data_IF_892132137352
#
_entry.id   IF_892132137352
#
_cell.length_a   1.000
_cell.length_b   1.000
_cell.length_c   1.000
_cell.angle_alpha   90.00
_cell.angle_beta   90.00
_cell.angle_gamma   90.00
#
_symmetry.space_group_name_H-M   'P 1'
#
loop_
_entity.id
_entity.type
_entity.pdbx_description
1 polymer ?
#
# COMPACT_ATOMS: atom_id res chain seq x y z
N UNK A 1 -4.46 12.16 -11.93
CA UNK A 1 -2.99 11.94 -11.46
C UNK A 1 -3.49 10.22 -11.37
N UNK A 2 -3.19 9.02 -11.26
CA UNK A 2 -3.65 8.01 -10.88
C UNK A 2 -1.92 7.38 -10.07
N UNK A 3 -2.63 7.19 -8.95
CA UNK A 3 -1.50 5.84 -7.86
C UNK A 3 -1.90 4.31 -8.05
N UNK A 4 -0.60 4.07 -7.96
CA UNK A 4 -0.74 2.50 -7.89
C UNK A 4 -0.70 2.08 -6.40
N UNK A 5 -1.58 1.09 -6.24
CA UNK A 5 -1.96 0.76 -4.58
C UNK A 5 -0.91 -0.83 -4.37
N UNK A 6 0.29 -0.75 -3.64
CA UNK A 6 0.92 -1.34 -3.01
C UNK A 6 0.13 -2.08 -1.54
N UNK A 7 0.36 -3.36 -1.30
CA UNK A 7 0.04 -3.99 0.06
C UNK A 7 1.49 -4.82 0.85
N UNK A 8 1.58 -4.59 2.18
CA UNK A 8 2.82 -5.20 2.41
C UNK A 8 1.93 -6.38 2.83
N UNK A 9 2.96 -7.54 3.69
CA UNK A 9 2.42 -9.33 3.43
C UNK A 9 1.99 -8.98 4.82
N UNK A 10 2.07 -8.04 5.94
CA UNK A 10 1.02 -8.06 7.08
C UNK A 10 -0.23 -7.73 6.67
N UNK A 11 -0.27 -6.87 6.06
CA UNK A 11 -1.98 -6.28 5.60
C UNK A 11 -2.53 -7.32 4.69
N UNK A 12 -1.74 -8.20 3.91
CA UNK A 12 -2.63 -9.40 3.22
C UNK A 12 -2.83 -10.35 4.25
N UNK A 13 -2.11 -10.66 5.31
CA UNK A 13 -2.70 -11.14 6.12
C UNK A 13 -3.82 -10.98 7.27
N UNK A 14 -4.00 -10.07 7.52
CA UNK A 14 -4.88 -9.05 7.81
C UNK A 14 -5.96 -8.90 7.23
N UNK A 15 -6.14 -8.74 6.15
CA UNK A 15 -6.83 -8.67 5.06
C UNK A 15 -8.05 -9.71 4.36
N UNK A 16 -7.04 -11.38 4.54
CA UNK A 16 -7.34 -12.71 4.29
C UNK A 16 -8.06 -12.90 5.58
N UNK A 17 -8.07 -12.83 6.68
CA UNK A 17 -8.79 -12.63 7.91
C UNK A 17 -10.10 -11.98 7.52
N UNK A 18 -10.05 -10.87 7.02
CA UNK A 18 -11.74 -10.62 6.86
C UNK A 18 -12.85 -11.12 6.69
N UNK A 19 -13.98 -10.61 6.67
CA UNK A 19 -15.17 -11.15 5.96
C UNK A 19 -15.40 -10.57 4.70
N UNK A 20 -16.02 -10.61 3.59
CA UNK A 20 -15.84 -10.83 2.68
C UNK A 20 -16.55 -9.49 2.22
N UNK A 21 -17.81 -9.00 3.07
CA UNK A 21 -18.10 -7.53 3.10
C UNK A 21 -17.21 -6.64 3.22
N UNK A 22 -16.29 -6.92 4.47
CA UNK A 22 -15.42 -5.84 4.74
C UNK A 22 -14.09 -5.97 3.70
N UNK A 23 -13.44 -7.09 2.76
CA UNK A 23 -12.62 -7.53 2.26
C UNK A 23 -12.97 -5.84 0.94
N UNK A 24 -14.25 -6.73 0.67
CA UNK A 24 -15.18 -5.42 -0.75
C UNK A 24 -15.48 -3.65 -0.28
N UNK A 25 -15.54 -3.57 1.09
CA UNK A 25 -15.19 -2.39 1.55
C UNK A 25 -13.87 -1.80 1.41
N UNK A 26 -12.75 -2.60 1.96
CA UNK A 26 -11.59 -2.21 1.44
C UNK A 26 -11.40 -1.90 0.23
N UNK A 27 -11.51 -2.79 -0.69
CA UNK A 27 -11.33 -2.69 -2.42
C UNK A 27 -12.32 -1.66 -2.90
N UNK A 28 -12.88 -0.70 -2.26
CA UNK A 28 -13.74 0.35 -2.98
C UNK A 28 -12.92 1.27 -2.14
N UNK A 29 -12.08 1.10 -1.36
CA UNK A 29 -11.09 2.09 -0.92
C UNK A 29 -10.04 2.23 -1.37
N UNK A 30 -9.41 0.90 -1.78
CA UNK A 30 -8.23 1.49 -2.77
C UNK A 30 -8.42 2.25 -4.24
N UNK A 31 -9.60 1.48 -4.55
CA UNK A 31 -10.32 2.42 -5.63
C UNK A 31 -10.25 3.97 -6.21
N UNK A 32 -10.58 4.33 -4.70
CA UNK A 32 -10.67 5.72 -3.88
C UNK A 32 -9.65 6.17 -3.88
N UNK A 33 -8.35 5.66 -3.29
CA UNK A 33 -7.20 6.18 -3.52
C UNK A 33 -5.82 6.06 -4.67
N UNK A 34 -6.52 5.35 -5.70
CA UNK A 34 -5.69 5.30 -7.17
C UNK A 34 -5.91 6.89 -7.79
N UNK A 35 -7.06 7.82 -7.20
CA UNK A 35 -7.34 9.19 -7.96
C UNK A 35 -7.45 9.92 -6.60
N UNK A 36 -7.80 9.36 -5.49
CA UNK A 36 -7.54 10.50 -4.32
C UNK A 36 -7.00 9.91 -3.08
N UNK A 37 -5.78 10.18 -2.88
CA UNK A 37 -4.82 9.64 -1.88
C UNK A 37 -4.92 10.28 -1.21
N UNK A 38 -5.27 11.42 -0.66
CA UNK A 38 -5.19 12.33 0.43
C UNK A 38 -6.54 12.20 1.18
N UNK A 39 -7.67 11.20 0.49
CA UNK A 39 -8.76 10.79 1.41
C UNK A 39 -9.15 10.94 2.91
N UNK A 40 -7.63 9.67 3.48
CA UNK A 40 -7.83 9.95 4.81
C UNK A 40 -7.36 10.83 5.63
N UNK A 41 -7.24 10.91 7.23
CA UNK A 41 -7.29 11.79 8.25
C UNK A 41 -5.19 11.60 8.10
N UNK A 42 -4.70 12.54 8.31
CA UNK A 42 -2.93 12.85 8.72
C UNK A 42 -2.68 12.22 10.22
N UNK A 43 -1.91 11.01 10.30
CA UNK A 43 -1.46 10.76 11.53
C UNK A 43 0.23 11.58 11.72
N UNK A 44 0.20 12.70 11.79
CA UNK A 44 1.68 13.65 11.92
C UNK A 44 2.58 13.73 10.86
N UNK A 45 2.14 13.22 9.74
CA UNK A 45 2.65 13.61 8.38
C UNK A 45 1.68 13.62 7.20
N UNK A 46 1.93 14.35 6.27
CA UNK A 46 0.47 14.60 5.59
C UNK A 46 0.77 12.92 4.04
N UNK A 47 1.62 12.50 4.72
CA UNK A 47 2.10 10.81 3.64
C UNK A 47 1.63 10.13 4.62
N UNK A 48 1.52 10.23 5.31
CA UNK A 48 0.97 9.16 6.77
C UNK A 48 -0.75 8.93 6.58
N UNK A 49 -1.48 8.67 6.69
CA UNK A 49 -2.88 8.32 6.97
C UNK A 49 -3.82 7.51 7.30
N UNK A 50 -4.83 8.05 8.10
CA UNK A 50 -5.56 6.65 8.13
C UNK A 50 -6.78 6.67 7.65
N UNK A 51 -8.27 5.72 6.87
CA UNK A 51 -8.95 5.57 7.19
C UNK A 51 -9.77 4.70 7.41
N UNK A 52 -11.11 5.45 8.20
CA UNK A 52 -11.97 4.70 9.33
C UNK A 52 -13.04 4.57 8.36
N UNK A 53 -13.18 2.96 8.61
CA UNK A 53 -14.16 2.14 7.89
C UNK A 53 -14.91 0.99 9.04
N UNK A 54 -16.35 1.26 9.45
CA UNK A 54 -16.76 0.53 10.76
C UNK A 54 -16.40 0.53 11.82
N UNK A 55 -15.46 1.20 12.74
CA UNK A 55 -15.13 0.72 13.89
C UNK A 55 -13.33 0.25 13.72
N UNK A 56 -12.59 0.24 12.43
CA UNK A 56 -11.79 -0.25 12.52
C UNK A 56 -11.02 0.36 11.45
N UNK A 57 -9.71 0.87 10.75
CA UNK A 57 -8.70 1.75 10.69
C UNK A 57 -7.90 1.26 9.73
N UNK A 58 -7.82 1.68 8.50
CA UNK A 58 -7.01 1.44 7.30
C UNK A 58 -6.03 2.35 7.55
N UNK A 59 -4.73 1.77 7.70
CA UNK A 59 -3.20 2.80 7.81
C UNK A 59 -2.68 2.60 6.20
N UNK A 60 -2.21 3.74 5.51
CA UNK A 60 -1.16 3.53 4.51
C UNK A 60 -0.49 4.91 4.46
N UNK A 61 0.38 4.65 3.81
CA UNK A 61 1.55 5.70 3.37
C UNK A 61 1.35 6.14 2.16
N UNK A 62 1.74 7.23 1.29
CA UNK A 62 1.46 7.93 -0.51
C UNK A 62 3.30 8.05 -0.11
N UNK A 63 3.68 7.70 -1.37
CA UNK A 63 4.90 7.87 -1.80
C UNK A 63 4.32 9.09 -3.06
N UNK A 64 4.49 10.66 -2.64
CA UNK A 64 3.69 11.03 -4.33
C UNK A 64 4.60 11.22 -5.34
N UNK A 65 6.29 10.86 -4.96
CA UNK A 65 7.59 11.13 -5.93
C UNK A 65 7.40 9.88 -6.86
N UNK A 66 7.26 8.97 -6.72
CA UNK A 66 6.67 7.44 -7.22
C UNK A 66 5.37 7.51 -7.88
N UNK A 67 4.49 7.68 -7.22
CA UNK A 67 2.72 8.03 -7.06
C UNK A 67 2.32 6.32 -6.87
N UNK A 68 2.42 6.07 -6.01
CA UNK A 68 2.05 4.78 -4.78
C UNK A 68 1.69 5.19 -4.06
N UNK A 69 0.43 4.51 -3.25
CA UNK A 69 0.30 4.32 -2.35
C UNK A 69 0.37 2.94 -1.76
N UNK A 70 1.01 3.13 -0.32
CA UNK A 70 1.31 1.82 0.30
C UNK A 70 0.15 1.31 1.36
N UNK A 71 -0.72 0.65 1.37
CA UNK A 71 -1.39 -0.21 2.27
C UNK A 71 -0.81 -0.83 3.21
N UNK A 72 -0.65 -0.36 4.94
CA UNK A 72 0.36 -1.18 5.99
C UNK A 72 -0.42 -2.16 6.43
N UNK A 73 -1.54 -1.67 7.49
CA UNK A 73 -2.00 -2.56 8.82
C UNK A 73 -3.50 -1.71 8.35
N UNK A 74 -4.81 -2.92 9.13
CA UNK A 74 -5.71 -2.78 9.41
C UNK A 74 -6.23 -3.04 10.48
N UNK A 75 -6.42 -2.13 11.86
CA UNK A 75 -6.53 -2.55 12.63
C UNK A 75 -8.10 -1.99 13.69
N UNK A 76 -8.44 -2.35 14.92
CA UNK A 76 -9.32 -1.99 15.49
C UNK A 76 -8.65 -0.38 16.56
N UNK A 77 -9.38 0.20 16.78
CA UNK A 77 -9.19 1.26 17.77
C UNK A 77 -8.39 1.15 18.73
N UNK A 78 -8.43 0.05 19.88
CA UNK A 78 -7.44 -0.29 20.68
C UNK A 78 -6.30 -0.40 20.38
N UNK A 79 -6.15 -0.98 19.55
CA UNK A 79 -4.21 -1.16 18.87
C UNK A 79 -3.75 -0.07 18.80
N UNK A 80 -4.74 0.91 17.92
CA UNK A 80 -4.21 2.38 16.87
C UNK A 80 -2.85 2.82 17.32
N UNK A 81 -2.84 3.20 19.04
CA UNK A 81 -1.07 3.71 19.04
C UNK A 81 -0.26 3.00 18.50
N UNK A 82 0.17 1.52 18.68
CA UNK A 82 0.89 0.36 18.84
C UNK A 82 1.15 0.19 17.26
N UNK A 83 0.10 0.25 16.55
CA UNK A 83 -0.14 0.46 15.22
C UNK A 83 0.74 1.16 14.84
N UNK A 84 0.75 2.39 15.12
CA UNK A 84 0.97 3.76 14.52
C UNK A 84 2.63 3.62 15.00
N UNK A 85 2.89 3.57 16.13
CA UNK A 85 4.49 3.61 16.94
C UNK A 85 5.20 2.38 15.94
N UNK A 86 4.60 1.12 15.60
CA UNK A 86 5.17 0.28 14.69
C UNK A 86 5.97 0.53 13.67
N UNK A 87 4.38 0.87 12.47
CA UNK A 87 4.40 1.78 11.59
C UNK A 87 5.55 2.92 11.50
N UNK A 88 5.87 3.74 12.29
CA UNK A 88 6.87 4.88 12.41
C UNK A 88 7.97 4.32 12.75
N UNK A 89 8.46 3.22 12.94
CA UNK A 89 10.10 2.15 13.24
C UNK A 89 10.03 2.26 11.91
N UNK A 90 9.41 1.30 10.88
CA UNK A 90 9.24 0.98 9.93
C UNK A 90 9.57 1.29 8.46
N UNK A 91 9.42 2.83 8.78
CA UNK A 91 9.08 4.30 7.42
C UNK A 91 10.09 4.10 6.31
N UNK A 92 11.01 4.12 6.45
CA UNK A 92 12.57 3.94 5.53
C UNK A 92 12.69 2.94 5.39
N UNK A 93 12.54 1.48 5.98
CA UNK A 93 12.20 0.07 5.16
C UNK A 93 11.04 0.44 4.40
N UNK A 94 10.17 0.61 4.70
CA UNK A 94 9.00 0.69 3.06
C UNK A 94 9.49 1.99 2.25
N UNK A 95 9.99 2.88 2.32
CA UNK A 95 10.53 3.69 1.13
C UNK A 95 11.40 3.01 0.77
N UNK A 96 12.37 2.04 0.91
CA UNK A 96 13.13 1.89 0.29
C UNK A 96 12.52 0.63 -0.44
N UNK A 97 11.79 -0.45 -0.17
CA UNK A 97 10.92 -1.55 -0.70
C UNK A 97 10.42 -1.16 -2.00
N UNK A 98 9.58 0.43 -1.50
CA UNK A 98 8.94 1.04 -2.92
C UNK A 98 9.32 1.46 -3.83
N UNK A 99 10.70 2.03 -3.83
CA UNK A 99 11.39 2.19 -5.07
C UNK A 99 12.24 1.45 -5.81
N UNK A 100 12.43 -0.03 -4.90
CA UNK A 100 12.62 -1.22 -5.16
C UNK A 100 11.69 -1.85 -6.49
N UNK A 101 10.81 -1.71 -5.87
CA UNK A 101 9.75 -2.16 -6.25
C UNK A 101 9.26 -1.24 -7.71
N UNK A 102 8.93 -0.01 -7.59
CA UNK A 102 8.67 1.05 -8.75
C UNK A 102 10.07 0.73 -10.12
N UNK A 103 11.40 1.19 -9.37
CA UNK A 103 12.14 0.62 -10.44
C UNK A 103 12.34 -0.31 -11.43
N UNK A 104 12.12 -1.40 -10.38
CA UNK A 104 11.85 -3.26 -11.10
C UNK A 104 10.73 -2.91 -12.09
N UNK A 105 9.41 -2.37 -11.85
CA UNK A 105 8.27 -2.11 -12.45
C UNK A 105 8.27 -1.54 -13.57
N UNK A 106 9.23 -0.57 -13.35
CA UNK A 106 9.39 0.58 -14.51
C UNK A 106 10.11 0.35 -15.87
N UNK A 107 11.37 -0.97 -15.14
CA UNK A 107 12.14 -1.77 -16.01
C UNK A 107 11.49 -2.19 -16.89
N UNK A 108 10.49 -3.05 -16.09
CA UNK A 108 9.77 -4.05 -16.99
C UNK A 108 8.73 -3.63 -18.34
N UNK A 109 8.35 -2.26 -17.71
CA UNK A 109 7.31 -1.89 -18.33
C UNK A 109 7.76 -1.25 -19.82
N UNK A 110 9.15 -0.70 -19.08
CA UNK A 110 10.11 -0.15 -20.59
C UNK A 110 10.30 -1.12 -21.49
N UNK A 111 10.78 -2.55 -20.95
CA UNK A 111 11.10 -3.49 -22.12
C UNK A 111 10.22 -4.01 -22.57
N UNK A 112 9.01 -4.25 -22.31
CA UNK A 112 7.98 -4.79 -22.92
C UNK A 112 7.17 -3.76 -23.82
N UNK A 113 7.35 -2.25 -23.71
CA UNK A 113 7.44 -1.06 -24.74
C UNK A 113 8.42 -1.17 -25.99
N UNK A 114 9.38 -1.46 -25.68
CA UNK A 114 10.73 -1.51 -26.25
C UNK A 114 10.38 -2.82 -27.38
N UNK A 115 9.71 -3.66 -27.29
CA UNK A 115 9.62 -5.36 -27.62
C UNK A 115 10.29 -6.01 -27.49
N UNK A 116 10.84 -5.97 -25.76
CA UNK A 116 11.71 -6.93 -25.58
C UNK A 116 10.52 -7.85 -24.29
N UNK A 117 10.08 -8.82 -25.14
CA UNK A 117 9.51 -10.03 -24.56
C UNK A 117 10.13 -10.39 -23.43
N UNK A 118 10.57 -10.29 -21.98
CA UNK A 118 10.83 -10.63 -20.84
C UNK A 118 9.72 -11.75 -20.69
N UNK A 119 10.26 -13.27 -21.41
CA UNK A 119 9.85 -14.45 -20.86
C UNK A 119 10.53 -14.93 -19.92
N UNK A 120 9.84 -15.63 -18.76
CA UNK A 120 10.22 -16.31 -17.51
C UNK A 120 11.34 -16.00 -17.32
N UNK A 121 11.76 -14.87 -16.21
CA UNK A 121 13.13 -14.36 -14.94
C UNK A 121 12.54 -14.65 -13.85
N UNK A 122 11.17 -14.65 -13.11
CA UNK A 122 10.72 -14.29 -12.00
C UNK A 122 10.14 -15.37 -10.87
N UNK A 123 10.15 -16.76 -11.78
CA UNK A 123 9.22 -17.87 -10.92
C UNK A 123 10.26 -18.61 -9.64
N UNK A 124 11.28 -18.03 -9.82
CA UNK A 124 12.39 -18.22 -8.29
C UNK A 124 13.25 -17.29 -7.56
N UNK A 125 12.31 -16.81 -6.67
CA UNK A 125 13.15 -15.86 -5.37
C UNK A 125 11.81 -16.58 -4.43
N UNK A 126 11.78 -17.83 -4.31
CA UNK A 126 11.46 -18.14 -3.28
C UNK A 126 11.91 -18.30 -2.27
#
# INVERSE_FOLDING_TARGET
>A
MFFEIYTTESFIEDYDKLTKIEQRRIDKIKEQLKTNPYAGKPLGYEFFREKRLNGKRLYYLIFQDVVVVLLVAYSDKKSQQATIDAIRRTIDVYRKDIYDRFKKNTLIKFLYSAGFYVFHAFDKLD
#
